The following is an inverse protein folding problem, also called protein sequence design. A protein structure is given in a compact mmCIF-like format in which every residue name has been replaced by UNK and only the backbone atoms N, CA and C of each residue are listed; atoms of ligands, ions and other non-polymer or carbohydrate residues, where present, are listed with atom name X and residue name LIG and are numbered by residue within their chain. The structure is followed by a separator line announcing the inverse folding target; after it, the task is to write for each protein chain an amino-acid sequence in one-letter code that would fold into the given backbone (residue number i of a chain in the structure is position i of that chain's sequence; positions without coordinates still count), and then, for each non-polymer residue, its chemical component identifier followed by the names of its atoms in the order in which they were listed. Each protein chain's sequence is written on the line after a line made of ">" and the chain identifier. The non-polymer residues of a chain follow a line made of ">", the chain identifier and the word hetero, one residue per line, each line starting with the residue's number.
data_IF_508025883206
#
_entry.id   IF_508025883206
#
_cell.length_a   1.000
_cell.length_b   1.000
_cell.length_c   1.000
_cell.angle_alpha   90.00
_cell.angle_beta   90.00
_cell.angle_gamma   90.00
#
_symmetry.space_group_name_H-M   'P 1'
#
loop_
_entity.id
_entity.type
_entity.pdbx_description
1 polymer ?
#
# COMPACT_ATOMS: atom_id res chain seq x y z
N UNK A 1 28.78 63.44 -31.81
CA UNK A 1 29.82 63.52 -30.97
C UNK A 1 29.57 61.51 -30.64
N UNK A 2 30.96 60.80 -30.97
CA UNK A 2 30.59 59.34 -30.48
C UNK A 2 31.20 59.60 -28.93
N UNK A 3 30.34 58.03 -28.68
CA UNK A 3 30.81 58.21 -26.85
C UNK A 3 32.54 58.75 -25.96
N UNK A 4 33.56 57.72 -27.15
CA UNK A 4 34.54 58.28 -27.23
C UNK A 4 35.45 59.45 -27.33
N UNK A 5 34.44 60.43 -28.07
CA UNK A 5 35.08 62.03 -28.03
C UNK A 5 34.36 62.78 -26.77
N UNK A 6 33.23 62.35 -26.26
CA UNK A 6 32.63 63.11 -25.19
C UNK A 6 33.26 62.85 -23.67
N UNK A 7 33.90 61.22 -23.66
CA UNK A 7 34.76 61.15 -22.78
C UNK A 7 36.41 61.79 -22.64
N UNK A 8 36.63 61.92 -23.61
CA UNK A 8 38.00 62.77 -24.21
C UNK A 8 37.97 64.03 -23.68
N UNK A 9 37.33 64.70 -24.16
CA UNK A 9 36.60 66.52 -24.09
C UNK A 9 36.00 66.56 -22.51
N UNK A 10 35.57 65.30 -21.57
CA UNK A 10 35.50 66.03 -20.50
C UNK A 10 36.87 65.50 -19.52
N UNK A 11 37.51 65.00 -19.80
CA UNK A 11 39.07 64.73 -19.26
C UNK A 11 40.14 65.69 -19.48
N UNK A 12 39.61 66.17 -20.90
CA UNK A 12 40.68 67.36 -21.44
C UNK A 12 39.50 68.96 -20.50
N UNK A 13 38.93 69.19 -20.11
CA UNK A 13 37.96 70.09 -19.81
C UNK A 13 38.40 69.76 -18.37
N UNK A 14 38.46 68.71 -17.86
CA UNK A 14 38.76 68.28 -15.95
C UNK A 14 39.93 68.85 -15.73
N UNK A 15 41.02 69.00 -16.95
CA UNK A 15 42.46 69.22 -16.47
C UNK A 15 42.43 70.62 -16.55
N UNK A 16 41.52 71.28 -17.54
CA UNK A 16 41.57 73.06 -17.73
C UNK A 16 40.81 73.63 -16.73
N UNK A 17 39.94 73.06 -16.34
CA UNK A 17 39.18 73.50 -15.73
C UNK A 17 39.46 73.45 -14.01
N UNK A 18 40.88 72.51 -13.86
CA UNK A 18 41.49 72.78 -12.33
C UNK A 18 40.32 71.99 -11.62
N UNK A 19 39.94 70.97 -12.00
CA UNK A 19 39.04 70.11 -10.82
C UNK A 19 37.86 70.72 -10.70
N UNK A 20 37.32 71.64 -11.06
CA UNK A 20 36.03 72.37 -10.72
C UNK A 20 35.13 71.99 -11.50
N UNK A 21 34.18 71.46 -10.85
CA UNK A 21 32.98 70.42 -11.09
C UNK A 21 31.69 70.97 -11.80
N UNK A 22 31.64 72.57 -11.05
CA UNK A 22 30.59 73.48 -11.12
C UNK A 22 31.02 74.08 -12.78
N UNK A 23 32.36 74.42 -12.64
CA UNK A 23 32.57 74.98 -14.59
C UNK A 23 32.17 73.58 -15.22
N UNK A 24 32.82 72.60 -14.88
CA UNK A 24 33.12 71.56 -16.06
C UNK A 24 31.63 71.36 -16.30
N UNK A 25 30.38 70.95 -15.41
CA UNK A 25 29.08 70.85 -15.82
C UNK A 25 28.35 72.20 -16.46
N UNK A 26 28.79 73.58 -16.27
CA UNK A 26 28.41 74.47 -16.99
C UNK A 26 28.72 74.75 -18.82
N UNK A 27 29.82 73.79 -19.14
CA UNK A 27 30.35 74.14 -20.69
C UNK A 27 30.04 72.51 -21.10
N UNK A 28 29.85 71.59 -20.10
CA UNK A 28 29.87 70.24 -20.49
C UNK A 28 29.35 69.40 -20.06
N UNK A 29 27.50 69.18 -19.81
CA UNK A 29 27.04 68.81 -18.74
C UNK A 29 26.91 67.06 -19.81
N UNK A 30 26.48 66.90 -21.12
CA UNK A 30 26.62 65.76 -21.42
C UNK A 30 27.94 64.98 -20.88
N UNK A 31 29.19 65.44 -20.78
CA UNK A 31 30.19 64.53 -20.64
C UNK A 31 30.36 64.15 -19.04
N UNK A 32 29.71 64.82 -18.48
CA UNK A 32 29.34 64.98 -16.38
C UNK A 32 28.60 63.40 -16.54
N UNK A 33 27.30 63.76 -17.44
CA UNK A 33 26.29 62.47 -17.28
C UNK A 33 26.99 61.38 -17.74
N UNK A 34 27.67 61.51 -18.51
CA UNK A 34 28.54 60.09 -19.63
C UNK A 34 29.46 59.36 -18.56
N UNK A 35 30.68 60.32 -17.93
CA UNK A 35 30.87 59.88 -16.70
C UNK A 35 30.58 59.43 -14.99
N UNK A 36 29.59 59.85 -14.65
CA UNK A 36 28.62 59.19 -13.67
C UNK A 36 28.15 58.04 -14.39
N UNK A 37 27.52 57.83 -15.28
CA UNK A 37 26.95 56.94 -15.94
C UNK A 37 28.47 55.26 -16.34
N UNK A 38 29.47 55.60 -16.35
CA UNK A 38 30.55 54.68 -16.64
C UNK A 38 30.74 54.53 -14.86
N UNK A 39 31.31 55.17 -14.02
CA UNK A 39 31.10 55.38 -12.42
C UNK A 39 30.41 53.87 -11.96
N UNK A 40 29.11 54.51 -12.22
CA UNK A 40 27.43 53.58 -12.18
C UNK A 40 27.86 52.10 -12.62
N UNK A 41 28.07 51.94 -13.96
CA UNK A 41 28.41 50.57 -14.76
C UNK A 41 29.17 50.09 -13.88
N UNK A 42 30.69 50.87 -13.62
CA UNK A 42 31.71 50.31 -12.69
C UNK A 42 31.33 49.82 -11.26
N UNK A 43 30.52 50.69 -10.93
CA UNK A 43 30.11 49.47 -9.40
C UNK A 43 29.45 48.85 -9.44
N UNK A 44 28.49 48.77 -10.57
CA UNK A 44 27.47 47.23 -10.71
C UNK A 44 28.56 46.31 -11.13
N UNK A 45 29.46 46.04 -11.75
CA UNK A 45 30.55 45.46 -12.16
C UNK A 45 31.08 44.85 -10.95
N UNK A 46 31.57 46.14 -10.02
CA UNK A 46 32.39 45.36 -8.44
C UNK A 46 31.43 44.49 -7.78
N UNK A 47 30.26 45.13 -7.85
CA UNK A 47 29.04 44.49 -6.53
C UNK A 47 28.35 43.41 -7.62
N UNK A 48 29.08 42.91 -8.74
CA UNK A 48 28.45 41.71 -9.17
C UNK A 48 29.88 40.40 -8.74
N UNK A 49 31.14 40.73 -8.76
CA UNK A 49 32.04 40.49 -8.93
C UNK A 49 31.92 39.79 -7.39
N UNK A 50 31.93 40.83 -6.36
CA UNK A 50 31.69 40.12 -5.42
C UNK A 50 30.83 39.85 -4.89
N UNK A 51 29.38 39.66 -5.21
CA UNK A 51 28.43 38.70 -4.72
C UNK A 51 28.81 37.52 -5.56
N UNK A 52 29.15 37.76 -6.17
CA UNK A 52 30.07 36.05 -7.36
C UNK A 52 30.79 35.25 -6.43
N UNK A 53 31.77 36.04 -5.63
CA UNK A 53 32.68 35.03 -4.56
C UNK A 53 32.56 34.88 -3.27
N UNK A 54 31.60 35.86 -3.18
CA UNK A 54 30.43 35.75 -1.46
C UNK A 54 29.52 34.23 -2.00
N UNK A 55 29.07 34.12 -2.87
CA UNK A 55 28.31 32.99 -3.41
C UNK A 55 29.08 31.78 -3.44
N UNK A 56 30.37 32.13 -4.11
CA UNK A 56 31.42 31.08 -4.36
C UNK A 56 32.02 30.08 -3.06
N UNK A 57 32.41 31.46 -2.01
CA UNK A 57 32.83 31.03 -0.85
C UNK A 57 31.29 30.55 -0.17
N UNK A 58 30.41 30.57 0.14
CA UNK A 58 29.25 30.19 1.08
C UNK A 58 29.54 28.04 0.59
N UNK A 59 29.65 28.32 -1.12
CA UNK A 59 29.26 26.95 -1.67
C UNK A 59 30.60 26.07 -1.51
N UNK A 60 31.47 26.70 -1.49
CA UNK A 60 32.82 25.76 -1.07
C UNK A 60 32.55 25.23 0.76
N UNK A 61 32.00 26.23 1.90
CA UNK A 61 32.05 25.89 3.18
C UNK A 61 31.05 24.92 2.90
N UNK A 62 29.59 24.86 2.25
CA UNK A 62 28.92 24.18 2.16
C UNK A 62 29.26 22.62 1.70
N UNK A 63 30.30 22.51 0.86
CA UNK A 63 30.77 21.30 0.12
C UNK A 63 31.57 20.58 1.93
N UNK A 64 32.34 21.95 1.75
CA UNK A 64 33.75 20.79 3.24
C UNK A 64 32.50 20.69 4.37
N UNK A 65 31.16 21.06 4.73
CA UNK A 65 30.81 20.62 5.86
C UNK A 65 29.61 19.70 5.47
N UNK A 66 28.91 19.40 4.57
CA UNK A 66 27.85 18.71 4.01
C UNK A 66 27.78 17.33 4.81
N UNK A 67 29.39 16.80 4.48
CA UNK A 67 29.24 15.14 5.32
C UNK A 67 28.97 15.19 6.95
N UNK A 68 28.80 16.40 7.54
CA UNK A 68 28.24 16.49 8.72
C UNK A 68 26.80 16.42 9.25
N UNK A 69 26.04 16.51 8.32
CA UNK A 69 24.71 16.98 8.14
C UNK A 69 24.16 15.48 8.79
N UNK A 70 23.45 15.41 10.25
CA UNK A 70 22.89 14.24 10.02
C UNK A 70 21.86 13.55 9.93
N UNK A 71 20.69 14.86 9.27
CA UNK A 71 18.99 14.95 8.67
C UNK A 71 19.67 14.50 6.93
N UNK A 72 18.47 13.48 6.40
CA UNK A 72 18.66 12.98 5.12
C UNK A 72 17.88 14.25 4.42
N UNK A 73 17.07 14.59 4.72
CA UNK A 73 15.66 15.82 4.21
C UNK A 73 17.30 17.07 3.60
N UNK A 74 17.55 17.58 4.89
CA UNK A 74 18.59 18.99 4.70
C UNK A 74 19.62 18.59 3.79
N UNK A 75 20.35 16.93 4.36
CA UNK A 75 21.21 16.87 3.72
C UNK A 75 21.17 16.82 1.98
N UNK A 76 20.09 15.80 1.20
CA UNK A 76 19.59 15.56 0.04
C UNK A 76 19.40 17.38 -0.83
N UNK A 77 18.77 18.33 0.37
CA UNK A 77 18.30 19.68 -0.19
C UNK A 77 19.44 20.57 -0.58
N UNK A 78 20.81 20.20 0.76
CA UNK A 78 21.88 21.02 0.49
C UNK A 78 22.69 20.39 -0.82
N UNK A 79 22.62 19.42 -1.04
CA UNK A 79 23.49 18.57 -2.22
C UNK A 79 23.06 18.96 -3.37
N UNK A 80 21.28 19.07 -3.44
CA UNK A 80 20.65 19.81 -4.83
C UNK A 80 21.14 21.33 -4.69
N UNK A 81 21.41 21.69 -3.90
CA UNK A 81 22.06 23.11 -4.23
C UNK A 81 23.35 23.35 -4.30
N UNK A 82 23.91 22.61 -4.33
CA UNK A 82 25.38 22.46 -4.97
C UNK A 82 25.19 22.01 -6.19
N UNK A 83 24.75 21.22 -6.97
CA UNK A 83 24.43 20.33 -7.81
C UNK A 83 23.94 21.63 -9.23
N UNK A 84 23.14 22.42 -8.31
CA UNK A 84 22.43 24.08 -9.02
C UNK A 84 23.52 24.85 -9.33
N UNK A 85 24.25 25.06 -8.37
CA UNK A 85 25.11 26.43 -8.22
C UNK A 85 26.59 26.02 -8.77
N UNK A 86 26.82 24.36 -8.69
CA UNK A 86 28.01 24.45 -9.56
C UNK A 86 28.75 24.80 -10.99
N UNK A 87 27.41 24.90 -12.03
CA UNK A 87 27.90 25.33 -13.59
C UNK A 87 28.23 26.79 -12.96
N UNK A 88 28.10 27.53 -12.08
CA UNK A 88 28.22 29.22 -12.21
C UNK A 88 28.93 29.80 -11.48
N UNK A 89 30.11 28.59 -10.71
CA UNK A 89 30.79 29.08 -9.39
C UNK A 89 31.94 28.74 -9.77
N UNK A 90 32.83 28.35 -10.66
CA UNK A 90 34.00 27.81 -11.29
C UNK A 90 34.94 26.33 -10.93
N UNK A 91 35.88 26.31 -11.32
CA UNK A 91 36.86 25.19 -10.98
C UNK A 91 37.07 24.70 -9.87
N UNK A 92 37.40 25.64 -8.75
CA UNK A 92 37.69 25.59 -7.64
C UNK A 92 36.73 24.70 -6.94
N UNK A 93 34.97 24.75 -7.06
CA UNK A 93 34.19 24.26 -6.20
C UNK A 93 33.79 22.83 -7.00
N UNK A 94 34.42 22.87 -7.91
CA UNK A 94 34.25 21.60 -8.38
C UNK A 94 35.48 20.70 -8.27
N UNK A 95 37.02 21.05 -7.91
CA UNK A 95 37.81 19.85 -7.38
C UNK A 95 37.47 20.19 -5.52
N UNK A 96 36.78 21.03 -5.08
CA UNK A 96 36.59 20.82 -3.76
C UNK A 96 35.64 19.20 -3.49
N UNK A 97 34.48 19.61 -4.75
CA UNK A 97 33.74 18.42 -4.46
C UNK A 97 34.39 17.38 -5.27
N UNK A 98 35.15 17.09 -5.95
CA UNK A 98 35.83 16.00 -6.41
C UNK A 98 36.83 14.86 -5.37
N UNK A 99 37.51 16.12 -4.32
CA UNK A 99 38.51 15.74 -3.12
C UNK A 99 37.25 14.92 -2.50
N UNK A 100 35.84 15.38 -1.76
CA UNK A 100 34.74 15.05 -1.14
C UNK A 100 34.15 13.79 -1.53
N UNK A 101 34.16 13.19 -2.63
CA UNK A 101 32.92 12.88 -3.25
C UNK A 101 32.58 11.57 -2.92
N UNK A 102 33.69 10.43 -2.41
CA UNK A 102 33.46 9.39 -1.74
C UNK A 102 33.30 9.15 -0.47
N UNK A 103 33.57 10.02 0.39
CA UNK A 103 32.87 10.43 1.83
C UNK A 103 31.40 11.14 2.27
N UNK A 104 31.33 12.18 0.71
CA UNK A 104 29.53 12.27 0.71
C UNK A 104 28.89 11.02 0.17
N UNK A 105 29.45 10.20 -0.26
CA UNK A 105 28.27 9.31 -0.93
C UNK A 105 28.14 8.63 0.42
N UNK A 106 29.20 7.91 1.31
CA UNK A 106 29.17 7.32 2.16
C UNK A 106 28.36 7.89 3.54
N UNK A 107 28.26 9.45 3.86
CA UNK A 107 27.80 9.51 4.74
C UNK A 107 26.27 9.83 4.12
N UNK A 108 26.19 10.29 2.95
CA UNK A 108 24.30 10.27 2.89
C UNK A 108 23.62 8.82 2.61
N UNK A 109 24.93 7.79 2.20
CA UNK A 109 24.21 6.51 2.35
C UNK A 109 24.06 5.96 3.95
N UNK A 110 25.11 6.44 5.22
CA UNK A 110 24.30 5.99 6.25
C UNK A 110 23.62 6.85 6.63
N UNK A 111 22.52 7.63 6.63
CA UNK A 111 21.92 7.90 6.92
C UNK A 111 20.23 7.56 6.37
N UNK A 112 20.50 6.49 5.21
CA UNK A 112 19.78 5.69 5.00
C UNK A 112 19.35 4.42 5.67
N UNK A 113 20.20 3.91 6.39
CA UNK A 113 20.78 2.88 7.34
C UNK A 113 19.40 2.21 8.22
N UNK A 114 18.24 2.86 8.57
CA UNK A 114 16.89 2.70 9.39
C UNK A 114 15.86 3.09 8.81
N UNK A 115 16.24 3.90 7.58
CA UNK A 115 14.88 3.72 6.68
C UNK A 115 13.95 2.66 5.88
N UNK A 116 12.56 2.31 6.37
CA UNK A 116 12.17 1.07 5.68
C UNK A 116 12.49 0.82 3.62
N UNK A 117 11.81 0.24 3.42
CA UNK A 117 12.08 -0.09 2.00
C UNK A 117 11.41 1.23 1.05
N UNK A 118 10.45 1.14 0.98
CA UNK A 118 9.50 2.64 0.69
C UNK A 118 10.19 3.72 0.84
N UNK A 119 10.49 4.21 2.14
CA UNK A 119 11.39 4.95 1.83
C UNK A 119 13.14 5.12 1.07
N UNK A 120 13.61 4.03 1.31
CA UNK A 120 14.80 3.65 0.48
C UNK A 120 14.65 3.88 -0.76
N UNK A 121 13.53 3.23 -1.52
CA UNK A 121 13.40 3.44 -2.72
C UNK A 121 13.03 4.88 -2.97
N UNK A 122 12.86 5.95 -2.01
CA UNK A 122 12.03 7.21 -2.72
C UNK A 122 13.75 7.75 -2.97
N UNK A 123 14.77 7.81 -1.15
CA UNK A 123 15.87 8.21 -1.23
C UNK A 123 16.91 8.10 -2.24
N UNK A 124 17.03 6.76 -2.99
CA UNK A 124 17.79 5.90 -3.64
C UNK A 124 17.43 6.70 -5.56
N UNK A 125 16.19 7.16 -5.16
CA UNK A 125 15.53 7.42 -7.09
C UNK A 125 16.30 9.60 -6.48
N UNK A 126 16.05 10.08 -5.83
CA UNK A 126 16.49 11.25 -4.93
C UNK A 126 18.31 11.42 -5.41
N UNK A 127 18.76 10.66 -4.52
CA UNK A 127 20.26 10.74 -4.79
C UNK A 127 20.53 10.50 -5.91
N UNK A 128 20.57 9.69 -6.92
CA UNK A 128 20.49 9.27 -8.24
C UNK A 128 20.65 10.60 -8.99
N UNK A 129 19.09 10.81 -9.01
CA UNK A 129 18.78 12.10 -9.80
C UNK A 129 19.57 13.23 -9.66
N UNK A 130 20.11 14.01 -8.51
CA UNK A 130 21.13 14.74 -7.99
C UNK A 130 22.31 14.35 -7.94
N UNK A 131 22.84 13.26 -8.28
CA UNK A 131 24.22 12.74 -8.50
C UNK A 131 24.61 13.09 -10.36
N UNK A 132 23.27 12.25 -11.48
CA UNK A 132 23.37 12.59 -12.24
C UNK A 132 23.60 14.50 -12.72
N UNK A 133 22.83 15.15 -11.95
CA UNK A 133 22.87 16.61 -12.09
C UNK A 133 23.80 17.03 -12.05
N UNK A 134 24.76 16.31 -10.71
CA UNK A 134 26.26 16.60 -10.30
C UNK A 134 27.30 16.65 -11.66
N UNK A 135 27.12 15.33 -12.09
CA UNK A 135 28.12 14.73 -13.37
C UNK A 135 27.39 15.89 -14.46
N UNK A 136 26.46 16.30 -15.42
CA UNK A 136 26.03 17.01 -15.83
C UNK A 136 26.88 18.31 -15.72
N UNK A 137 26.54 18.58 -14.52
CA UNK A 137 27.03 20.23 -14.43
C UNK A 137 28.79 20.73 -14.58
N UNK A 138 29.55 19.31 -13.43
CA UNK A 138 30.92 18.84 -13.81
C UNK A 138 31.20 19.22 -15.21
N UNK A 139 30.45 18.85 -16.26
CA UNK A 139 30.78 18.97 -17.81
C UNK A 139 31.80 20.37 -18.06
N UNK A 140 31.09 21.18 -17.72
CA UNK A 140 31.36 22.58 -17.68
C UNK A 140 32.86 23.09 -17.50
N UNK A 141 33.51 22.45 -16.53
CA UNK A 141 34.88 22.73 -16.31
C UNK A 141 35.74 21.71 -17.02
N UNK A 142 35.78 20.48 -17.50
CA UNK A 142 36.28 19.47 -18.14
C UNK A 142 37.19 18.49 -16.83
N UNK A 143 36.39 18.50 -15.31
CA UNK A 143 36.80 17.56 -14.28
C UNK A 143 36.28 16.31 -14.91
N UNK A 144 37.11 15.53 -15.39
CA UNK A 144 36.44 14.23 -16.44
C UNK A 144 36.18 13.41 -14.69
N UNK A 145 37.22 13.34 -13.91
CA UNK A 145 37.32 12.36 -12.87
C UNK A 145 36.31 12.29 -11.85
N UNK A 146 35.56 13.52 -11.53
CA UNK A 146 34.14 13.91 -11.22
C UNK A 146 33.36 13.34 -11.85
N UNK A 147 32.86 13.98 -13.17
CA UNK A 147 32.54 13.65 -13.87
C UNK A 147 32.02 11.95 -14.20
N UNK A 148 33.12 11.11 -14.75
CA UNK A 148 33.05 9.85 -14.66
C UNK A 148 32.49 9.42 -13.02
N UNK A 149 32.64 9.70 -12.14
CA UNK A 149 32.55 9.34 -10.75
C UNK A 149 31.02 9.61 -10.57
N UNK A 150 30.31 10.66 -10.44
CA UNK A 150 29.11 10.71 -10.55
C UNK A 150 28.29 10.38 -11.42
N UNK A 151 28.56 10.21 -12.56
CA UNK A 151 27.31 9.81 -13.85
C UNK A 151 28.12 8.27 -13.82
N UNK A 152 28.68 7.61 -13.16
CA UNK A 152 28.57 6.34 -12.79
C UNK A 152 27.93 5.69 -11.55
N UNK A 153 28.29 6.60 -10.22
CA UNK A 153 27.55 6.70 -8.89
C UNK A 153 25.70 6.60 -9.47
N UNK A 154 25.44 7.63 -10.33
CA UNK A 154 24.08 7.61 -10.64
C UNK A 154 23.43 6.55 -10.67
N UNK A 155 24.21 5.28 -11.69
CA UNK A 155 23.35 4.34 -12.01
C UNK A 155 23.64 3.38 -10.81
N UNK A 156 24.59 2.97 -10.29
CA UNK A 156 25.22 1.60 -9.63
C UNK A 156 24.25 2.04 -8.13
N UNK A 157 23.72 2.98 -7.88
CA UNK A 157 22.81 3.32 -6.72
C UNK A 157 21.85 3.05 -7.09
N UNK A 158 20.70 2.59 -8.13
CA UNK A 158 19.53 2.56 -8.92
C UNK A 158 19.68 0.35 -9.33
N UNK A 159 20.87 0.39 -9.93
CA UNK A 159 21.31 -0.88 -10.46
C UNK A 159 21.45 -1.76 -9.72
N UNK A 160 22.28 -1.44 -9.09
CA UNK A 160 22.87 -2.57 -7.67
C UNK A 160 22.64 -2.58 -6.38
N UNK A 161 23.14 -0.94 -6.04
CA UNK A 161 22.91 -0.99 -4.37
C UNK A 161 21.34 -0.90 -3.89
N UNK A 162 20.05 -0.28 -4.29
CA UNK A 162 19.09 -0.27 -4.10
C UNK A 162 18.51 -1.76 -4.77
N UNK A 163 18.73 -2.33 -5.77
CA UNK A 163 18.19 -3.91 -5.40
C UNK A 163 18.92 -4.82 -4.66
N UNK A 164 20.23 -4.68 -3.96
CA UNK A 164 20.61 -5.66 -2.73
C UNK A 164 19.53 -4.88 -1.78
N UNK A 165 19.39 -3.49 -1.45
CA UNK A 165 18.32 -3.48 -0.12
C UNK A 165 16.99 -4.04 -0.35
N UNK A 166 16.18 -3.75 -1.68
CA UNK A 166 15.27 -4.54 -1.73
C UNK A 166 15.26 -6.20 -1.28
N UNK A 167 16.44 -7.04 -2.01
CA UNK A 167 16.58 -8.16 -2.14
C UNK A 167 16.90 -8.37 -0.62
N UNK A 168 17.64 -7.67 0.46
CA UNK A 168 18.07 -8.07 1.96
C UNK A 168 16.37 -7.63 2.42
N UNK A 169 15.28 -6.56 1.95
CA UNK A 169 13.99 -6.26 3.13
C UNK A 169 13.19 -7.69 2.54
N UNK A 170 13.05 -7.97 1.13
CA UNK A 170 12.28 -9.52 1.49
C UNK A 170 12.64 -10.82 1.53
N UNK A 171 13.69 -10.78 1.91
CA UNK A 171 14.64 -12.04 2.62
C UNK A 171 14.49 -12.48 3.89
N UNK A 172 13.79 -10.80 4.39
CA UNK A 172 14.30 -11.16 6.12
C UNK A 172 12.75 -10.54 6.54
N UNK A 173 12.03 -10.50 5.80
CA UNK A 173 10.74 -10.48 6.19
C UNK A 173 9.61 -11.60 6.68
N UNK A 174 8.74 -11.94 6.97
CA UNK A 174 7.55 -12.77 7.10
C UNK A 174 6.39 -12.59 6.37
N UNK A 175 6.16 -11.64 5.75
CA UNK A 175 4.88 -11.53 4.80
C UNK A 175 3.50 -11.02 5.48
N UNK A 176 3.69 -10.03 6.51
CA UNK A 176 2.53 -9.81 7.30
C UNK A 176 1.36 -8.53 7.02
N UNK A 177 0.40 -8.49 6.72
CA UNK A 177 -0.66 -7.13 6.02
C UNK A 177 0.14 -5.90 6.30
N UNK A 178 0.81 -5.67 7.54
CA UNK A 178 1.45 -4.30 7.07
C UNK A 178 2.81 -4.21 6.15
N UNK A 179 3.20 -5.31 5.67
CA UNK A 179 4.24 -5.01 4.47
C UNK A 179 3.60 -4.60 3.37
N UNK A 180 2.21 -4.72 2.97
CA UNK A 180 1.99 -4.88 1.79
C UNK A 180 1.99 -3.57 1.22
N UNK A 181 1.69 -2.65 1.80
CA UNK A 181 2.51 -1.07 1.16
C UNK A 181 3.92 -0.79 0.77
N UNK A 182 4.50 -1.98 1.62
CA UNK A 182 6.52 -1.65 1.26
C UNK A 182 6.33 -2.61 -0.10
N UNK A 183 5.22 -4.07 -0.10
CA UNK A 183 5.37 -4.25 -1.56
C UNK A 183 5.23 -3.84 -2.36
N UNK A 184 3.96 -3.26 -2.43
CA UNK A 184 3.64 -1.81 -3.78
C UNK A 184 4.24 -1.33 -4.24
N UNK A 185 5.25 -0.83 -3.23
CA UNK A 185 6.29 0.41 -3.17
C UNK A 185 7.49 -0.69 -4.01
N UNK A 186 7.80 -1.92 -3.84
CA UNK A 186 8.63 -2.69 -4.52
C UNK A 186 7.91 -2.94 -5.78
N UNK A 187 6.76 -2.90 -6.25
CA UNK A 187 6.05 -3.10 -7.69
C UNK A 187 6.22 -2.33 -8.09
N UNK A 188 6.07 -1.01 -7.97
CA UNK A 188 5.92 -0.28 -8.59
C UNK A 188 7.04 0.50 -8.82
N UNK A 189 8.33 -0.17 -8.09
CA UNK A 189 9.46 0.52 -8.53
C UNK A 189 9.80 -0.57 -9.62
N UNK A 190 9.79 -1.69 -9.51
CA UNK A 190 10.16 -2.89 -10.87
C UNK A 190 9.49 -2.41 -11.85
N UNK A 191 8.39 -2.40 -11.88
CA UNK A 191 7.71 -1.54 -13.15
C UNK A 191 7.99 -0.83 -13.68
N UNK A 192 8.92 0.02 -12.94
CA UNK A 192 9.59 1.58 -13.55
C UNK A 192 10.99 0.87 -14.20
N UNK A 193 11.28 0.02 -13.98
CA UNK A 193 12.79 -0.67 -14.43
C UNK A 193 12.74 -1.31 -16.20
N UNK A 194 13.60 -1.30 -17.17
CA UNK A 194 13.51 -1.79 -18.39
C UNK A 194 13.02 -3.19 -18.12
N UNK A 195 13.43 -4.36 -16.79
CA UNK A 195 13.60 -5.50 -16.80
C UNK A 195 12.64 -5.75 -14.89
N UNK A 196 11.51 -5.43 -14.77
CA UNK A 196 10.83 -5.92 -13.61
C UNK A 196 11.54 -7.69 -13.15
N UNK A 197 11.26 -8.37 -14.17
CA UNK A 197 11.04 -9.60 -13.59
C UNK A 197 12.32 -9.67 -12.62
N UNK A 198 13.54 -9.19 -12.60
CA UNK A 198 15.13 -8.54 -11.90
C UNK A 198 14.60 -8.54 -10.43
N UNK A 199 13.36 -8.28 -10.15
CA UNK A 199 12.60 -7.87 -8.54
C UNK A 199 11.55 -8.84 -8.58
N UNK A 200 10.87 -8.84 -9.38
CA UNK A 200 9.74 -9.35 -9.10
C UNK A 200 9.63 -11.12 -8.70
N UNK A 201 10.26 -11.73 -9.75
CA UNK A 201 10.97 -13.04 -10.19
C UNK A 201 11.06 -13.49 -8.51
N UNK A 202 12.45 -13.13 -8.00
CA UNK A 202 12.89 -13.32 -6.79
C UNK A 202 11.89 -13.08 -5.51
N UNK A 203 11.07 -11.90 -5.75
CA UNK A 203 10.70 -11.69 -4.92
C UNK A 203 9.10 -12.90 -4.58
N UNK A 204 9.05 -13.14 -5.60
CA UNK A 204 7.37 -14.12 -5.87
C UNK A 204 8.29 -15.55 -5.35
N UNK A 205 9.23 -15.63 -5.87
CA UNK A 205 9.96 -16.89 -4.95
C UNK A 205 10.29 -17.28 -3.73
N UNK A 206 10.32 -15.79 -3.00
CA UNK A 206 10.89 -15.92 -1.33
C UNK A 206 9.47 -16.25 -0.96
N UNK A 207 8.49 -15.28 -1.46
CA UNK A 207 7.00 -15.43 -0.85
C UNK A 207 6.31 -16.88 -0.93
N UNK A 208 6.66 -17.71 -2.16
CA UNK A 208 6.44 -18.73 -2.36
C UNK A 208 7.09 -20.22 -1.56
N UNK A 209 8.31 -20.05 -0.35
CA UNK A 209 8.62 -20.63 0.04
C UNK A 209 7.78 -20.84 1.02
N UNK A 210 7.29 -20.28 1.67
CA UNK A 210 6.36 -20.33 3.06
C UNK A 210 5.39 -20.61 2.61
N UNK A 211 4.15 -21.57 3.17
CA UNK A 211 3.26 -22.48 3.36
C UNK A 211 1.64 -21.44 3.59
N UNK A 212 1.04 -21.04 2.39
CA UNK A 212 -0.20 -20.18 2.27
C UNK A 212 -1.38 -21.31 2.76
N UNK A 213 -0.58 -22.51 3.36
CA UNK A 213 -2.16 -23.36 3.70
C UNK A 213 -1.71 -23.71 5.24
N UNK A 214 -0.99 -23.13 6.03
CA UNK A 214 -0.21 -23.53 7.70
C UNK A 214 0.29 -21.55 7.91
N UNK A 215 0.47 -20.75 6.88
CA UNK A 215 1.27 -19.33 7.88
C UNK A 215 -0.50 -18.70 7.58
N UNK A 216 -0.83 -17.73 8.75
CA UNK A 216 -2.27 -17.39 8.83
C UNK A 216 -1.73 -15.80 8.38
N UNK A 217 -0.56 -15.27 8.52
CA UNK A 217 0.19 -13.84 8.40
C UNK A 217 0.32 -14.07 7.05
N UNK A 218 0.65 -14.91 6.01
CA UNK A 218 0.92 -14.57 5.24
C UNK A 218 -0.42 -15.24 3.86
N UNK A 219 -1.17 -15.76 4.90
CA UNK A 219 -2.76 -15.63 4.02
C UNK A 219 -3.12 -14.45 4.37
N UNK A 220 -3.53 -14.16 5.03
CA UNK A 220 -3.83 -12.39 5.30
C UNK A 220 -3.20 -11.25 4.29
N UNK A 221 -1.90 -11.34 4.65
CA UNK A 221 -1.23 -10.84 3.38
C UNK A 221 -1.49 -11.08 1.94
N UNK A 222 -1.96 -12.24 1.32
CA UNK A 222 -1.97 -12.57 0.38
C UNK A 222 -3.35 -12.05 0.12
N UNK A 223 -4.67 -12.16 0.93
CA UNK A 223 -5.97 -11.70 0.94
C UNK A 223 -5.98 -10.50 0.86
N UNK A 224 -5.10 -9.63 1.28
CA UNK A 224 -5.02 -7.73 1.19
C UNK A 224 -4.27 -7.00 0.05
N UNK A 225 -3.78 -8.00 -0.40
CA UNK A 225 -2.98 -7.45 -2.08
C UNK A 225 -4.37 -7.28 -3.01
N UNK A 226 -4.11 -6.02 -3.96
CA UNK A 226 -4.68 -5.74 -4.94
C UNK A 226 -3.96 -5.69 -6.42
N UNK A 227 -4.86 -6.52 -7.25
CA UNK A 227 -4.93 -6.70 -8.44
C UNK A 227 -3.58 -5.21 -9.41
N UNK A 228 -4.33 -4.03 -9.00
CA UNK A 228 -4.01 -2.98 -9.33
C UNK A 228 -2.99 -2.24 -8.66
N UNK A 229 -2.45 -2.54 -7.54
CA UNK A 229 -1.18 -2.40 -7.15
C UNK A 229 0.06 -3.30 -6.64
N UNK A 230 -0.72 -4.48 -6.83
CA UNK A 230 0.69 -5.53 -6.55
C UNK A 230 0.58 -6.54 -8.37
N UNK A 231 0.00 -6.38 -8.59
CA UNK A 231 -0.08 -7.01 -10.12
C UNK A 231 0.18 -8.52 -10.21
N UNK A 232 1.53 -9.10 -10.66
CA UNK A 232 2.00 -10.34 -10.91
C UNK A 232 1.86 -10.94 -9.28
N UNK A 233 2.14 -10.29 -8.27
CA UNK A 233 2.70 -10.98 -7.03
C UNK A 233 1.28 -11.26 -6.32
N UNK A 234 0.06 -10.10 -6.64
CA UNK A 234 -1.65 -10.66 -6.88
C UNK A 234 -1.99 -12.01 -6.83
N UNK A 235 -1.52 -11.81 -8.29
CA UNK A 235 -2.16 -12.90 -9.49
C UNK A 235 -1.58 -14.44 -8.96
N UNK A 236 -0.26 -14.28 -8.43
CA UNK A 236 0.73 -15.60 -7.90
C UNK A 236 0.09 -15.95 -6.64
N UNK A 237 -0.04 -15.23 -5.69
CA UNK A 237 -0.79 -15.44 -4.23
C UNK A 237 -2.11 -16.16 -4.50
N UNK A 238 -2.92 -15.71 -5.43
CA UNK A 238 -4.21 -15.70 -5.38
C UNK A 238 -4.33 -17.16 -5.80
N UNK A 239 -4.02 -17.28 -6.90
CA UNK A 239 -3.75 -18.12 -7.99
C UNK A 239 -3.24 -19.94 -6.72
N UNK A 240 -1.98 -19.39 -5.47
CA UNK A 240 -1.66 -20.29 -5.08
C UNK A 240 -2.83 -20.90 -3.70
N UNK A 241 -3.62 -19.73 -3.13
CA UNK A 241 -4.67 -19.35 -2.34
C UNK A 241 -5.85 -20.73 -3.08
N UNK A 242 -6.16 -20.61 -4.28
CA UNK A 242 -6.70 -20.80 -4.92
C UNK A 242 -7.34 -22.27 -5.44
N UNK A 243 -5.85 -22.13 -5.37
CA UNK A 243 -5.51 -24.22 -5.61
C UNK A 243 -5.67 -24.90 -4.38
N UNK A 244 -4.75 -24.03 -3.32
CA UNK A 244 -5.87 -24.70 -1.80
C UNK A 244 -7.17 -25.47 -1.59
N UNK A 245 -7.80 -24.26 -1.84
CA UNK A 245 -9.82 -24.64 -1.85
C UNK A 245 -9.61 -25.89 -3.20
N UNK A 246 -8.96 -25.57 -4.19
CA UNK A 246 -9.95 -26.80 -5.19
C UNK A 246 -8.62 -27.80 -5.24
N UNK A 247 -8.11 -28.14 -4.71
CA UNK A 247 -7.49 -29.44 -4.07
C UNK A 247 -8.09 -30.27 -3.43
N UNK A 248 -9.04 -31.12 -3.31
CA UNK A 248 -9.38 -32.48 -2.16
C UNK A 248 -8.60 -32.71 -1.63
N UNK A 249 -7.24 -32.98 -1.62
CA UNK A 249 -6.69 -33.48 -0.60
C UNK A 249 -5.28 -32.33 0.36
N UNK A 250 -5.26 -31.26 -0.03
CA UNK A 250 -4.76 -31.03 0.33
C UNK A 250 -4.88 -30.00 1.85
N UNK A 251 -4.10 -29.87 3.08
CA UNK A 251 -4.66 -29.71 4.09
C UNK A 251 -4.42 -28.15 4.76
N UNK A 252 -5.33 -27.41 4.78
CA UNK A 252 -5.43 -26.02 5.23
C UNK A 252 -5.78 -25.52 7.04
N UNK A 253 -4.93 -25.14 7.26
CA UNK A 253 -4.90 -25.39 8.90
C UNK A 253 -6.07 -24.58 9.41
N UNK A 254 -6.52 -25.32 10.09
CA UNK A 254 -7.47 -24.75 11.08
C UNK A 254 -7.79 -23.57 11.22
N UNK A 255 -6.71 -22.79 11.89
CA UNK A 255 -6.57 -21.21 12.18
C UNK A 255 -7.13 -20.83 10.82
N UNK A 256 -6.61 -21.21 9.63
CA UNK A 256 -7.14 -20.46 8.62
C UNK A 256 -8.29 -20.37 8.43
N UNK A 257 -8.77 -21.65 8.45
CA UNK A 257 -10.28 -22.22 8.41
C UNK A 257 -11.25 -21.17 9.15
N UNK A 258 -10.66 -21.25 10.53
CA UNK A 258 -11.72 -20.07 11.82
C UNK A 258 -11.67 -19.12 11.30
N UNK A 259 -10.48 -18.04 10.76
CA UNK A 259 -10.20 -17.03 10.77
C UNK A 259 -11.45 -16.94 9.33
N UNK A 260 -11.13 -17.39 7.83
CA UNK A 260 -12.19 -17.94 6.75
C UNK A 260 -14.14 -17.51 6.94
N UNK A 261 -14.26 -18.42 8.40
CA UNK A 261 -15.55 -18.30 9.04
C UNK A 261 -15.70 -17.34 9.93
N UNK A 262 -14.89 -16.48 10.28
CA UNK A 262 -14.70 -14.92 11.05
C UNK A 262 -14.94 -14.37 10.45
N UNK A 263 -14.69 -14.25 9.06
CA UNK A 263 -14.84 -13.06 7.96
C UNK A 263 -15.36 -13.11 7.04
N UNK A 264 -16.49 -13.70 6.98
CA UNK A 264 -17.71 -14.13 6.07
C UNK A 264 -17.12 -14.87 4.72
N UNK A 265 -16.52 -16.11 4.71
CA UNK A 265 -15.91 -16.66 4.16
C UNK A 265 -16.34 -18.29 4.40
N UNK A 266 -17.31 -18.51 4.87
CA UNK A 266 -18.43 -19.88 6.03
C UNK A 266 -18.38 -20.59 4.23
N UNK A 267 -18.98 -20.22 3.35
CA UNK A 267 -19.13 -21.28 2.26
C UNK A 267 -18.04 -21.50 1.53
N UNK A 268 -16.86 -21.10 1.55
CA UNK A 268 -15.55 -21.58 0.63
C UNK A 268 -15.03 -22.56 1.89
N UNK A 269 -15.26 -22.29 3.08
CA UNK A 269 -14.76 -23.38 4.21
C UNK A 269 -15.79 -24.36 3.93
N UNK A 270 -17.08 -24.57 3.70
CA UNK A 270 -18.31 -25.51 3.74
C UNK A 270 -17.85 -26.20 2.71
N UNK A 271 -17.28 -25.65 1.28
CA UNK A 271 -17.29 -26.40 0.34
C UNK A 271 -16.18 -27.56 0.12
N UNK A 272 -14.90 -26.60 0.87
CA UNK A 272 -13.67 -27.58 1.28
C UNK A 272 -14.03 -28.63 2.06
N UNK A 273 -14.90 -28.16 3.30
CA UNK A 273 -14.64 -29.55 4.35
C UNK A 273 -15.48 -30.72 3.53
N UNK A 274 -16.99 -30.34 2.64
CA UNK A 274 -17.81 -30.84 2.15
C UNK A 274 -17.26 -32.06 0.89
N UNK A 275 -15.89 -31.62 0.33
CA UNK A 275 -14.82 -32.35 -0.78
C UNK A 275 -13.91 -33.34 -0.60
N UNK A 276 -13.41 -32.40 0.96
CA UNK A 276 -11.92 -33.37 1.26
C UNK A 276 -11.89 -34.77 1.59
N UNK A 277 -10.67 -35.08 0.46
CA UNK A 277 -10.71 -36.67 0.62
C UNK A 277 -9.77 -37.46 1.61
N UNK A 278 -9.09 -36.22 2.44
CA UNK A 278 -7.90 -36.77 3.38
C UNK A 278 -8.46 -37.20 4.56
N UNK A 279 -8.74 -38.74 4.76
CA UNK A 279 -9.46 -38.73 6.13
C UNK A 279 -9.05 -38.50 7.28
N UNK A 280 -8.12 -38.80 7.74
CA UNK A 280 -7.35 -38.54 8.60
C UNK A 280 -7.36 -36.95 9.23
N UNK A 281 -7.11 -36.02 8.04
CA UNK A 281 -7.37 -34.70 8.14
C UNK A 281 -8.40 -34.04 8.24
N UNK A 282 -9.48 -34.92 7.76
CA UNK A 282 -11.11 -34.52 8.16
C UNK A 282 -11.84 -34.91 9.65
N UNK A 283 -11.07 -36.54 9.57
CA UNK A 283 -11.09 -36.46 11.41
C UNK A 283 -10.77 -35.34 12.14
N UNK A 284 -9.22 -35.16 11.90
CA UNK A 284 -9.02 -33.94 12.95
C UNK A 284 -9.99 -32.66 12.85
N UNK A 285 -10.23 -32.12 11.98
CA UNK A 285 -11.37 -30.92 11.20
C UNK A 285 -12.25 -31.20 12.48
N UNK A 286 -13.14 -32.82 12.00
CA UNK A 286 -14.51 -32.82 12.95
C UNK A 286 -14.25 -32.58 14.22
N UNK A 287 -13.02 -33.03 15.18
CA UNK A 287 -13.15 -33.03 16.24
C UNK A 287 -13.25 -31.49 17.06
N UNK A 288 -12.27 -30.64 15.44
CA UNK A 288 -12.22 -29.20 15.82
C UNK A 288 -13.21 -28.14 16.14
N UNK A 289 -14.24 -28.51 15.01
CA UNK A 289 -15.24 -27.72 13.98
C UNK A 289 -16.61 -28.16 14.57
N UNK A 290 -16.93 -29.63 14.33
CA UNK A 290 -18.24 -30.28 14.56
C UNK A 290 -18.93 -30.50 15.50
N UNK A 291 -19.97 -29.51 15.67
CA UNK A 291 -21.24 -29.62 17.02
C UNK A 291 -20.44 -28.52 17.97
N UNK A 292 -19.35 -27.70 17.71
CA UNK A 292 -19.06 -27.15 18.62
C UNK A 292 -19.96 -25.68 19.09
N UNK A 293 -19.98 -25.39 20.18
CA UNK A 293 -21.27 -24.14 20.55
C UNK A 293 -20.58 -22.60 20.21
N UNK A 294 -19.19 -22.83 20.16
CA UNK A 294 -18.46 -21.78 19.84
C UNK A 294 -18.61 -21.38 18.32
N UNK A 295 -19.48 -22.48 17.08
CA UNK A 295 -19.68 -22.58 15.57
C UNK A 295 -21.14 -23.30 15.49
N UNK A 296 -22.07 -22.22 16.14
CA UNK A 296 -23.41 -22.68 16.01
C UNK A 296 -23.36 -22.29 14.39
N UNK A 297 -23.33 -23.25 13.70
CA UNK A 297 -23.54 -22.97 11.93
C UNK A 297 -23.74 -24.10 11.33
N UNK A 298 -25.26 -24.76 11.40
CA UNK A 298 -25.52 -25.94 10.72
C UNK A 298 -25.07 -25.85 9.31
N UNK A 299 -24.88 -25.18 8.52
CA UNK A 299 -24.22 -25.31 7.22
C UNK A 299 -22.72 -26.06 7.71
N UNK A 300 -21.98 -25.74 8.31
CA UNK A 300 -20.79 -26.20 8.47
C UNK A 300 -20.82 -27.66 9.21
N UNK A 301 -21.82 -28.02 9.80
CA UNK A 301 -21.90 -29.37 10.17
C UNK A 301 -22.87 -30.35 9.28
N UNK A 302 -23.56 -29.68 8.43
CA UNK A 302 -23.70 -30.29 7.31
C UNK A 302 -23.59 -30.45 5.96
N UNK A 303 -21.72 -29.99 5.90
CA UNK A 303 -20.54 -30.11 5.44
C UNK A 303 -19.92 -31.14 5.39
N UNK A 304 -20.14 -31.47 6.51
CA UNK A 304 -18.94 -33.28 6.67
C UNK A 304 -20.11 -33.99 6.74
N UNK A 305 -21.10 -33.60 6.95
CA UNK A 305 -22.68 -35.20 6.52
C UNK A 305 -22.41 -35.15 5.38
N UNK A 306 -22.37 -34.19 4.53
CA UNK A 306 -22.38 -34.30 2.68
C UNK A 306 -20.94 -34.89 2.18
N UNK A 307 -19.95 -35.10 3.27
CA UNK A 307 -18.94 -35.18 2.56
C UNK A 307 -18.73 -36.81 2.59
N UNK A 308 -18.74 -37.70 1.52
CA UNK A 308 -18.36 -39.14 1.25
C UNK A 308 -17.24 -39.62 2.13
N UNK A 309 -15.94 -39.50 2.64
CA UNK A 309 -14.75 -40.15 2.74
C UNK A 309 -14.94 -40.14 4.57
N UNK A 310 -15.01 -41.45 4.67
CA UNK A 310 -15.41 -42.23 5.63
C UNK A 310 -14.54 -41.77 6.96
N UNK A 311 -15.06 -41.33 7.89
CA UNK A 311 -14.41 -41.29 9.09
C UNK A 311 -14.72 -41.83 10.36
N UNK A 312 -14.01 -41.43 11.29
CA UNK A 312 -14.84 -42.50 12.86
C UNK A 312 -16.18 -40.91 13.18
N UNK A 313 -16.70 -41.22 12.44
CA UNK A 313 -18.19 -39.60 13.20
C UNK A 313 -19.10 -40.40 14.02
N UNK A 314 -19.84 -39.31 14.80
CA UNK A 314 -21.42 -39.45 14.99
C UNK A 314 -22.32 -38.53 14.36
N UNK A 315 -22.59 -39.22 13.39
CA UNK A 315 -23.06 -37.65 12.51
C UNK A 315 -24.86 -37.96 12.72
N UNK A 316 -25.70 -39.29 13.05
CA UNK A 316 -26.91 -39.59 13.09
C UNK A 316 -27.46 -39.18 14.64
N UNK A 317 -26.91 -39.18 15.66
CA UNK A 317 -26.61 -38.73 17.07
C UNK A 317 -26.46 -37.49 16.81
N UNK A 318 -26.30 -36.99 16.49
CA UNK A 318 -25.99 -35.59 16.82
C UNK A 318 -27.28 -34.76 16.11
N UNK A 319 -27.08 -35.38 14.38
CA UNK A 319 -28.43 -34.99 13.96
C UNK A 319 -29.66 -35.17 14.49
N UNK A 320 -30.30 -36.40 15.17
CA UNK A 320 -31.56 -36.88 15.67
C UNK A 320 -31.62 -36.06 17.14
N UNK A 321 -30.61 -35.53 17.76
CA UNK A 321 -30.55 -34.97 18.62
C UNK A 321 -30.34 -33.19 18.33
N UNK A 322 -30.60 -32.32 17.60
CA UNK A 322 -30.52 -31.51 17.05
C UNK A 322 -32.12 -31.13 16.31
N UNK A 323 -32.62 -31.65 15.41
CA UNK A 323 -34.10 -32.36 15.19
C UNK A 323 -35.12 -32.39 16.17
N UNK A 324 -34.53 -32.73 17.11
CA UNK A 324 -35.28 -33.44 18.49
C UNK A 324 -35.45 -32.12 19.33
N UNK A 325 -34.41 -31.44 19.35
CA UNK A 325 -34.48 -30.33 20.34
C UNK A 325 -35.21 -28.56 19.73
N UNK A 326 -34.56 -28.86 18.53
CA UNK A 326 -35.34 -27.53 17.39
C UNK A 326 -36.69 -28.34 16.89
N UNK A 327 -37.65 -29.12 17.51
CA UNK A 327 -38.40 -29.76 16.69
C UNK A 327 -40.08 -29.04 15.84
N UNK A 328 -39.84 -27.30 16.57
CA UNK A 328 -40.69 -26.47 16.21
C UNK A 328 -40.47 -25.52 15.41
N UNK A 329 -39.07 -25.71 15.30
CA UNK A 329 -38.38 -24.76 13.49
C UNK A 329 -38.38 -25.62 12.82
N UNK A 330 -39.75 -25.48 11.58
CA UNK A 330 -39.72 -25.85 10.67
C UNK A 330 -39.28 -25.76 9.69
N UNK A 331 -38.59 -24.64 9.83
CA UNK A 331 -37.49 -24.06 8.61
C UNK A 331 -36.46 -24.88 8.65
N UNK A 332 -35.64 -24.83 10.22
CA UNK A 332 -34.35 -25.59 10.28
C UNK A 332 -34.49 -26.82 10.09
N UNK A 333 -35.56 -27.74 10.38
CA UNK A 333 -35.65 -29.38 10.21
C UNK A 333 -35.79 -29.54 8.36
N UNK A 334 -36.58 -28.64 8.29
CA UNK A 334 -36.45 -28.63 6.71
C UNK A 334 -35.06 -28.34 5.71
N UNK A 335 -34.53 -27.68 6.02
CA UNK A 335 -33.32 -27.40 6.08
C UNK A 335 -32.26 -28.41 6.51
N UNK A 336 -32.05 -29.26 7.10
CA UNK A 336 -31.58 -30.59 7.36
C UNK A 336 -31.94 -31.35 6.55
N UNK A 337 -33.14 -31.54 6.86
CA UNK A 337 -33.37 -33.03 5.67
C UNK A 337 -33.26 -33.17 4.36
N UNK A 338 -33.37 -31.85 3.51
CA UNK A 338 -33.14 -31.71 2.27
C UNK A 338 -31.62 -31.15 1.98
N UNK A 339 -30.52 -31.45 3.23
CA UNK A 339 -29.01 -31.76 3.07
C UNK A 339 -28.70 -33.14 2.39
N UNK A 340 -27.58 -33.32 1.44
CA UNK A 340 -27.20 -34.33 0.87
C UNK A 340 -26.90 -35.56 1.81
N UNK A 341 -27.02 -36.89 1.70
CA UNK A 341 -26.91 -37.62 2.82
C UNK A 341 -27.32 -37.79 4.25
N UNK A 342 -27.89 -36.57 4.48
CA UNK A 342 -28.70 -36.80 5.97
C UNK A 342 -29.69 -38.05 6.10
N UNK A 343 -30.41 -37.99 4.64
CA UNK A 343 -31.43 -39.59 4.29
C UNK A 343 -30.76 -40.33 4.97
N UNK A 344 -29.44 -40.65 4.23
CA UNK A 344 -28.32 -42.09 4.17
C UNK A 344 -27.75 -42.22 5.96
N UNK A 345 -27.90 -41.05 6.73
CA UNK A 345 -26.84 -40.73 7.96
C UNK A 345 -28.21 -40.97 9.05
N UNK A 346 -29.46 -40.22 8.72
CA UNK A 346 -30.21 -40.92 9.87
C UNK A 346 -31.18 -42.11 9.72
N UNK A 347 -31.35 -42.26 8.25
CA UNK A 347 -32.13 -43.62 7.66
C UNK A 347 -33.73 -43.46 7.46
N UNK A 348 -34.37 -44.23 6.83
CA UNK A 348 -35.58 -44.07 6.22
C UNK A 348 -36.31 -43.99 7.22
N UNK A 349 -36.82 -44.67 8.94
CA UNK A 349 -37.68 -44.64 9.47
C UNK A 349 -37.85 -43.31 10.11
N UNK A 350 -36.57 -43.18 10.74
CA UNK A 350 -36.13 -41.53 11.62
C UNK A 350 -36.76 -40.51 10.27
N UNK A 351 -36.21 -40.62 9.23
CA UNK A 351 -36.35 -39.55 8.48
C UNK A 351 -38.27 -39.71 8.14
N UNK A 352 -38.77 -40.75 7.87
CA UNK A 352 -40.31 -40.77 7.75
C UNK A 352 -40.56 -39.97 8.94
N UNK A 353 -40.47 -40.46 9.93
CA UNK A 353 -40.96 -39.55 11.55
C UNK A 353 -41.02 -38.25 11.35
N UNK A 354 -39.76 -37.65 11.06
CA UNK A 354 -39.52 -36.51 11.04
C UNK A 354 -40.73 -35.83 9.95
N UNK A 355 -40.67 -36.17 9.14
CA UNK A 355 -41.91 -36.04 8.28
C UNK A 355 -43.19 -35.83 8.58
N UNK A 356 -43.57 -37.01 9.08
CA UNK A 356 -45.32 -37.34 9.46
C UNK A 356 -45.37 -35.93 10.77
N UNK A 357 -44.06 -35.80 11.53
CA UNK A 357 -44.47 -35.02 12.83
C UNK A 357 -44.42 -33.20 11.79
N UNK A 358 -43.51 -32.86 11.21
CA UNK A 358 -43.63 -31.49 10.40
C UNK A 358 -45.29 -31.58 9.50
N UNK A 359 -45.62 -32.51 9.03
CA UNK A 359 -47.06 -32.40 8.47
C UNK A 359 -47.96 -31.87 9.71
N UNK A 360 -47.95 -32.60 10.45
CA UNK A 360 -48.75 -32.15 12.14
C UNK A 360 -49.05 -31.05 11.96
N UNK A 361 -47.72 -31.07 12.23
CA UNK A 361 -47.22 -29.23 13.19
C UNK A 361 -47.79 -28.10 11.85
N UNK A 362 -47.37 -27.90 10.62
CA UNK A 362 -47.79 -27.14 9.05
C UNK A 362 -49.43 -27.56 9.77
N UNK A 363 -50.14 -28.30 9.80
CA UNK A 363 -52.22 -28.52 10.09
C UNK A 363 -52.00 -27.56 11.45
N UNK A 364 -51.23 -27.77 12.35
CA UNK A 364 -51.71 -27.16 13.12
C UNK A 364 -51.50 -25.63 13.37
N UNK A 365 -50.47 -24.78 12.36
CA UNK A 365 -50.41 -23.96 12.33
C UNK A 365 -51.11 -23.04 11.50
N UNK A 366 -51.52 -23.85 10.38
CA UNK A 366 -52.49 -23.15 9.38
C UNK A 366 -53.79 -22.84 9.89
N UNK A 367 -54.38 -24.29 11.17
CA UNK A 367 -55.77 -24.31 11.68
C UNK A 367 -55.59 -23.22 13.12
N UNK A 368 -54.56 -22.48 13.36
CA UNK A 368 -54.50 -21.27 14.31
C UNK A 368 -54.35 -20.22 13.57
N UNK A 369 -54.19 -20.16 12.95
CA UNK A 369 -53.93 -19.01 11.85
C UNK A 369 -55.55 -18.75 11.06
N UNK A 370 -55.99 -19.58 10.77
CA UNK A 370 -58.02 -19.63 10.52
C UNK A 370 -58.24 -19.24 11.38
N UNK A 371 -58.34 -20.10 12.90
CA UNK A 371 -59.04 -19.50 13.86
C UNK A 371 -58.26 -18.16 14.51
N UNK A 372 -57.19 -17.50 14.33
CA UNK A 372 -56.88 -16.22 14.49
C UNK A 372 -57.77 -14.84 13.71
N UNK A 373 -57.60 -15.50 12.30
CA UNK A 373 -58.69 -14.85 11.34
C UNK A 373 -60.07 -14.88 11.30
N UNK A 374 -60.79 -15.92 12.13
CA UNK A 374 -62.37 -15.95 12.27
C UNK A 374 -62.44 -15.34 13.75
N UNK A 375 -61.44 -14.94 14.69
CA UNK A 375 -61.65 -14.45 15.66
C UNK A 375 -61.13 -13.03 15.81
N UNK A 376 -60.14 -12.61 14.81
CA UNK A 376 -60.39 -10.87 14.27
C UNK A 376 -61.67 -10.57 13.82
N UNK A 377 -62.37 -11.45 12.91
CA UNK A 377 -63.51 -11.00 12.03
C UNK A 377 -64.47 -11.06 12.98
N UNK A 378 -64.86 -12.11 13.77
CA UNK A 378 -65.55 -11.39 15.13
C UNK A 378 -65.81 -10.77 16.21
N UNK A 379 -64.29 -10.34 16.56
CA UNK A 379 -64.04 -8.98 17.37
C UNK A 379 -64.58 -7.65 16.49
N UNK A 380 -64.54 -7.76 14.68
CA UNK A 380 -64.66 -6.50 14.53
C UNK A 380 -66.23 -6.86 13.97
N UNK A 381 -67.13 -7.61 13.85
CA UNK A 381 -68.63 -7.78 13.83
C UNK A 381 -69.00 -7.55 15.38
N UNK A 382 -68.31 -7.69 16.73
CA UNK A 382 -68.67 -7.35 17.96
C UNK A 382 -68.26 -5.93 18.32
N UNK A 383 -67.49 -5.36 17.68
CA UNK A 383 -67.55 -3.59 17.57
C UNK A 383 -68.50 -2.86 16.96
N UNK A 384 -68.59 -3.28 15.22
CA UNK A 384 -69.77 -2.70 14.44
C UNK A 384 -70.95 -3.02 15.32
N UNK A 385 -71.76 -4.51 16.06
CA UNK A 385 -72.79 -4.45 16.92
C UNK A 385 -73.00 -3.18 17.99
N UNK A 386 -71.99 -3.59 18.42
CA UNK A 386 -71.67 -2.57 19.47
C UNK A 386 -71.74 -0.94 19.66
N UNK A 387 -70.80 -0.57 18.53
CA UNK A 387 -71.40 1.12 17.46
C UNK A 387 -72.79 0.89 17.14
N UNK A 388 -73.10 0.36 16.50
CA UNK A 388 -74.91 0.45 16.18
C UNK A 388 -76.00 0.66 17.02
N UNK A 389 -75.61 -0.23 18.20
CA UNK A 389 -76.39 -0.85 19.58
C UNK A 389 -75.73 0.91 20.21
N UNK A 390 -74.85 1.95 20.33
CA UNK A 390 -74.67 3.18 20.52
C UNK A 390 -75.17 3.82 20.01
N UNK A 391 -75.39 4.09 18.57
CA UNK A 391 -76.19 4.68 17.58
C UNK A 391 -78.18 4.31 17.47
N UNK A 392 -77.94 3.33 18.03
CA UNK A 392 -79.68 3.47 18.68
C UNK A 392 -79.98 3.97 19.40
N UNK A 393 -78.83 4.11 20.45
CA UNK A 393 -78.96 4.51 21.89
C UNK A 393 -79.36 6.16 21.93
N UNK A 394 -78.38 6.71 21.00
CA UNK A 394 -78.61 7.59 20.69
C UNK A 394 -79.10 8.33 19.76
N UNK A 395 -80.12 7.81 19.11
CA UNK A 395 -81.15 8.24 18.25
C UNK A 395 -82.37 8.31 19.39
N UNK A 396 -82.61 7.98 20.24
CA UNK A 396 -83.80 8.29 21.05
C UNK A 396 -83.84 9.64 21.86
#
# INVERSE_FOLDING_TARGET
>A
MSFLEETSDFFTLVKESNFDLGLIYSQNPNGIYVVVLILLVLLLIVALFIRSAFKKSELLRLVSKIQNISDFDEFDSKLSKIALELPKRGSEVANSLNALKGGILTSQLALLKDFNIKKKIKSYKQISSVYSLIANSSKKYANEELTKYYENKSRILLDEDLIKEIENYYKNISFKENDIKYVNSIVTYANSLKNPESILTPLQEEINRFSFAFNLNLFKFAKALTKEESGKIFTNCNDKIDSLFSNNNVKISEVILSYMIENGEKQKVHEYISNLKNPSYLQSLYYNFFGKEENDDINLELAFVKNETQINENYKEYLDNKITFNWKDLGLIKHILNAPRVLETIGHIDYRNVLERIEKLENEVDYNAKVAEILEVARRAETIAKEAKAIARSGK
#
